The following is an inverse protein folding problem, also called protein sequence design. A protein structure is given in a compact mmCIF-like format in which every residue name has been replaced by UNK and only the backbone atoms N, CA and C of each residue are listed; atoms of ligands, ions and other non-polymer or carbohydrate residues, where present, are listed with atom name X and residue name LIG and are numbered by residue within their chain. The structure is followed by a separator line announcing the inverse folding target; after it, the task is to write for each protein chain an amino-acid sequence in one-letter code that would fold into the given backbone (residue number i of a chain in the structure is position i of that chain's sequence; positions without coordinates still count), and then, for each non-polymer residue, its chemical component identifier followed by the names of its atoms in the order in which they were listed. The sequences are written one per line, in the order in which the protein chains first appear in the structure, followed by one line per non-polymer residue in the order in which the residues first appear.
data_IF_129049709171
#
_entry.id   IF_129049709171
#
_cell.length_a   1.000
_cell.length_b   1.000
_cell.length_c   1.000
_cell.angle_alpha   90.00
_cell.angle_beta   90.00
_cell.angle_gamma   90.00
#
_symmetry.space_group_name_H-M   'P 1'
#
loop_
_entity.id
_entity.type
_entity.pdbx_description
1 polymer ?
#
# COMPACT_ATOMS: atom_id res chain seq x y z
N UNK A 1 4.07 -12.25 31.37
CA UNK A 1 3.96 -11.48 29.79
C UNK A 1 2.11 -11.12 29.83
N UNK A 2 1.55 -12.08 30.14
CA UNK A 2 0.09 -11.22 30.80
C UNK A 2 -0.53 -10.37 31.46
N UNK A 3 0.38 -10.43 32.62
CA UNK A 3 0.09 -9.54 33.84
C UNK A 3 0.38 -7.88 33.69
N UNK A 4 1.71 -7.83 32.52
CA UNK A 4 2.10 -6.67 32.16
C UNK A 4 0.99 -5.75 31.62
N UNK A 5 0.81 -6.15 30.11
CA UNK A 5 -0.46 -5.47 29.37
C UNK A 5 -1.72 -5.23 30.31
N UNK A 6 -2.24 -6.06 30.70
CA UNK A 6 -3.20 -5.57 32.29
C UNK A 6 -2.62 -4.32 33.08
N UNK A 7 -1.60 -4.50 33.55
CA UNK A 7 -1.24 -3.55 34.22
C UNK A 7 -1.17 -2.14 33.70
N UNK A 8 -1.13 -2.30 32.36
CA UNK A 8 -0.77 -1.05 31.36
C UNK A 8 -1.84 -0.37 30.67
N UNK A 9 -3.39 -1.15 30.70
CA UNK A 9 -4.95 -1.32 30.12
C UNK A 9 -5.41 -0.37 31.53
N UNK A 10 -5.26 -1.04 32.73
CA UNK A 10 -5.39 -0.75 34.41
C UNK A 10 -4.56 0.79 34.38
N UNK A 11 -3.69 1.11 33.53
CA UNK A 11 -2.82 2.13 33.89
C UNK A 11 -3.73 3.31 33.19
N UNK A 12 -3.99 3.31 31.90
CA UNK A 12 -4.64 3.73 30.98
C UNK A 12 -6.37 4.29 31.49
N UNK A 13 -6.71 3.22 32.44
CA UNK A 13 -8.55 3.09 32.82
C UNK A 13 -7.97 3.91 34.26
N UNK A 14 -6.90 4.17 35.30
CA UNK A 14 -7.49 4.80 36.24
C UNK A 14 -6.43 6.14 35.97
N UNK A 15 -5.54 6.28 35.31
CA UNK A 15 -4.32 7.68 35.55
C UNK A 15 -5.42 8.56 33.98
N UNK A 16 -6.25 7.93 32.82
CA UNK A 16 -6.03 8.54 31.70
C UNK A 16 -5.34 8.91 30.61
N UNK A 17 -5.31 9.51 29.87
CA UNK A 17 -4.17 9.83 29.01
C UNK A 17 -3.66 10.77 29.73
N UNK A 18 -2.26 11.63 29.89
CA UNK A 18 -1.89 12.17 30.62
C UNK A 18 -2.15 13.52 30.89
N UNK A 19 -3.32 14.06 30.19
CA UNK A 19 -3.82 15.39 29.85
C UNK A 19 -5.10 15.37 30.27
N UNK A 20 -5.49 15.41 31.68
CA UNK A 20 -7.42 14.89 32.67
C UNK A 20 -7.87 16.11 31.89
N UNK A 21 -7.66 16.97 31.16
CA UNK A 21 -8.29 18.42 31.21
C UNK A 21 -8.56 19.09 29.99
N UNK A 22 -7.92 17.84 28.84
CA UNK A 22 -7.21 18.99 27.80
C UNK A 22 -8.14 17.86 26.52
N UNK A 23 -9.50 18.52 25.59
CA UNK A 23 -9.79 17.63 24.90
C UNK A 23 -9.55 17.74 23.19
N UNK A 24 -9.19 17.12 22.25
CA UNK A 24 -8.79 16.75 21.55
C UNK A 24 -8.81 17.88 19.87
N UNK A 25 -8.66 18.38 19.37
CA UNK A 25 -8.37 18.89 17.89
C UNK A 25 -9.51 17.66 17.01
N UNK A 26 -10.39 18.16 16.12
CA UNK A 26 -11.01 17.60 15.26
C UNK A 26 -10.82 18.65 14.35
N UNK A 27 -10.95 18.02 12.62
CA UNK A 27 -10.50 18.86 11.53
C UNK A 27 -11.56 19.91 11.31
N UNK A 28 -12.78 20.20 12.74
CA UNK A 28 -14.08 21.33 11.76
C UNK A 28 -13.47 22.44 11.93
N UNK A 29 -14.29 23.16 10.78
CA UNK A 29 -13.78 24.94 10.22
C UNK A 29 -15.27 25.18 10.87
N UNK A 30 -14.99 26.98 10.89
CA UNK A 30 -16.22 27.29 9.92
C UNK A 30 -16.04 29.03 9.66
N UNK A 31 -15.78 28.99 8.41
CA UNK A 31 -16.41 30.50 7.49
C UNK A 31 -17.06 31.22 7.68
N UNK A 32 -17.67 31.40 9.04
CA UNK A 32 -18.60 32.19 9.04
C UNK A 32 -20.11 31.91 8.28
N UNK A 33 -19.78 31.63 6.98
CA UNK A 33 -21.64 31.03 6.60
C UNK A 33 -21.49 29.28 6.43
N UNK A 34 -20.70 28.52 6.80
CA UNK A 34 -21.05 27.15 7.20
C UNK A 34 -19.69 26.73 7.64
N UNK A 35 -20.19 25.38 8.75
CA UNK A 35 -18.59 24.27 8.77
C UNK A 35 -18.50 23.51 7.67
N UNK A 36 -17.37 22.96 7.78
CA UNK A 36 -16.85 22.35 6.89
C UNK A 36 -15.72 21.41 7.31
N UNK A 37 -15.36 20.45 7.07
CA UNK A 37 -13.99 19.47 7.25
C UNK A 37 -12.70 20.08 6.69
N UNK A 38 -11.76 20.20 7.36
CA UNK A 38 -10.57 20.22 6.74
C UNK A 38 -10.31 19.24 5.29
N UNK A 39 -10.98 17.67 5.69
CA UNK A 39 -10.49 16.90 5.18
C UNK A 39 -11.59 16.67 3.61
N UNK A 40 -12.44 17.69 3.43
CA UNK A 40 -13.46 18.12 2.52
C UNK A 40 -14.72 17.23 2.52
N UNK A 41 -14.49 16.14 3.56
CA UNK A 41 -16.28 15.60 3.94
C UNK A 41 -17.37 16.52 4.23
N UNK A 42 -18.81 15.96 3.96
CA UNK A 42 -19.94 16.55 4.52
C UNK A 42 -20.38 16.42 5.64
N UNK A 43 -20.09 17.95 6.31
CA UNK A 43 -20.89 18.02 8.20
C UNK A 43 -22.53 17.31 8.06
N UNK A 44 -22.14 16.17 8.11
CA UNK A 44 -23.80 15.35 8.25
C UNK A 44 -24.02 15.25 9.57
N UNK A 45 -23.30 15.06 10.73
CA UNK A 45 -23.27 14.98 12.19
C UNK A 45 -22.34 16.39 13.15
N UNK A 46 -23.28 16.74 14.07
CA UNK A 46 -22.58 17.46 15.26
C UNK A 46 -22.87 17.45 16.55
N UNK A 47 -22.04 17.23 17.00
CA UNK A 47 -22.23 17.26 18.14
C UNK A 47 -21.82 18.62 19.53
N UNK A 48 -22.25 19.39 19.12
CA UNK A 48 -22.04 20.93 19.90
C UNK A 48 -22.04 20.88 21.47
N UNK A 49 -21.30 20.97 22.59
CA UNK A 49 -21.90 21.12 23.79
C UNK A 49 -22.61 22.53 23.75
N UNK A 50 -23.20 23.55 23.33
CA UNK A 50 -23.80 24.73 23.32
C UNK A 50 -24.46 25.47 21.68
N UNK A 51 -25.68 25.06 21.29
CA UNK A 51 -25.88 25.28 19.90
C UNK A 51 -25.56 26.97 19.30
N UNK A 52 -25.43 27.65 20.69
CA UNK A 52 -24.92 29.31 20.17
C UNK A 52 -23.86 29.31 19.67
N UNK A 53 -22.55 28.39 19.77
CA UNK A 53 -21.48 28.76 19.22
C UNK A 53 -21.72 27.93 17.78
N UNK A 54 -22.28 27.41 17.35
CA UNK A 54 -22.50 27.73 15.85
C UNK A 54 -22.28 28.84 14.31
N UNK A 55 -22.49 29.57 15.17
CA UNK A 55 -22.02 31.22 14.22
C UNK A 55 -22.17 32.48 14.98
N UNK A 56 -20.33 32.75 15.46
CA UNK A 56 -19.77 34.30 15.82
C UNK A 56 -18.71 33.99 14.89
N UNK A 57 -18.87 35.05 13.84
CA UNK A 57 -18.50 35.88 12.67
C UNK A 57 -17.80 36.85 13.21
N UNK A 58 -16.78 36.17 14.37
CA UNK A 58 -15.63 37.17 14.72
C UNK A 58 -14.14 37.06 13.19
N UNK A 59 -13.70 38.22 13.69
CA UNK A 59 -12.42 37.94 12.52
C UNK A 59 -11.11 37.39 13.03
N UNK A 60 -11.94 36.32 14.11
CA UNK A 60 -10.50 35.06 14.90
C UNK A 60 -10.78 33.99 14.32
N UNK A 61 -9.37 33.05 14.16
CA UNK A 61 -9.78 31.70 13.80
C UNK A 61 -9.93 31.23 14.90
N UNK A 62 -11.33 30.45 14.77
CA UNK A 62 -11.71 29.08 15.85
C UNK A 62 -11.15 28.13 15.46
N UNK A 63 -10.99 27.45 16.40
CA UNK A 63 -11.05 25.94 15.83
C UNK A 63 -11.93 25.12 16.74
N UNK A 64 -12.02 23.57 16.65
CA UNK A 64 -12.75 22.75 17.24
C UNK A 64 -12.75 21.65 17.90
N UNK A 65 -13.06 21.38 19.21
CA UNK A 65 -12.18 20.52 19.85
C UNK A 65 -13.47 19.52 20.64
N UNK A 66 -13.06 18.11 20.87
CA UNK A 66 -13.42 17.42 21.94
C UNK A 66 -13.27 17.20 23.03
N UNK A 67 -14.15 17.64 23.98
CA UNK A 67 -14.24 17.61 25.47
C UNK A 67 -14.02 16.16 25.81
N UNK A 68 -12.48 15.57 26.73
CA UNK A 68 -12.75 14.47 27.27
C UNK A 68 -13.66 14.03 28.15
N UNK A 69 -14.29 15.04 28.97
CA UNK A 69 -15.21 14.86 30.05
C UNK A 69 -16.58 14.57 29.27
N UNK A 70 -17.05 14.99 28.02
CA UNK A 70 -18.75 14.64 28.23
C UNK A 70 -18.80 14.58 26.43
N UNK A 71 -17.46 14.65 26.12
CA UNK A 71 -17.48 14.14 24.33
C UNK A 71 -17.97 15.39 23.41
N UNK A 72 -18.50 16.11 24.05
CA UNK A 72 -19.22 17.49 23.40
C UNK A 72 -18.10 18.34 22.50
N UNK A 73 -18.34 18.68 21.55
CA UNK A 73 -17.51 19.48 20.45
C UNK A 73 -17.62 21.32 21.23
N UNK A 74 -16.65 21.63 21.45
CA UNK A 74 -16.37 23.04 21.83
C UNK A 74 -15.22 23.79 20.95
N UNK A 75 -15.53 25.49 21.45
CA UNK A 75 -14.94 25.90 20.51
C UNK A 75 -13.56 26.92 21.18
N UNK A 76 -12.37 27.57 20.35
CA UNK A 76 -11.73 28.10 21.79
C UNK A 76 -11.18 28.96 20.14
N UNK A 77 -10.26 30.02 20.41
CA UNK A 77 -9.49 31.21 19.65
C UNK A 77 -8.34 30.54 19.16
N UNK A 78 -7.84 30.25 18.21
CA UNK A 78 -6.21 29.53 17.72
C UNK A 78 -5.21 29.99 18.54
N UNK A 79 -5.74 31.69 18.69
CA UNK A 79 -4.51 32.05 19.74
C UNK A 79 -4.33 31.60 20.92
N UNK A 80 -5.35 31.06 21.76
CA UNK A 80 -5.42 30.81 23.04
C UNK A 80 -4.83 28.99 23.16
N UNK A 81 -4.08 28.69 22.09
CA UNK A 81 -4.17 27.16 21.89
C UNK A 81 -2.43 26.74 22.09
N UNK A 82 -2.01 26.30 23.40
CA UNK A 82 -0.67 26.08 23.68
C UNK A 82 -0.95 24.38 24.25
N UNK A 83 -0.73 23.12 23.48
CA UNK A 83 -0.80 22.03 23.96
C UNK A 83 -2.25 21.52 23.91
N UNK A 84 -2.55 21.28 22.93
CA UNK A 84 -3.41 20.01 23.20
C UNK A 84 -3.04 18.48 22.20
N UNK A 85 -3.54 17.60 22.52
CA UNK A 85 -3.72 16.23 21.44
C UNK A 85 -4.66 16.85 20.18
N UNK A 86 -4.37 16.06 19.36
CA UNK A 86 -5.06 15.96 18.15
C UNK A 86 -5.46 14.81 17.39
N UNK A 87 -6.89 14.46 16.84
CA UNK A 87 -7.01 12.79 16.05
C UNK A 87 -6.94 13.19 14.82
N UNK A 88 -5.90 12.38 14.07
CA UNK A 88 -5.82 12.47 12.59
C UNK A 88 -6.73 11.51 12.19
N UNK A 89 -7.80 12.10 11.27
CA UNK A 89 -8.75 11.15 10.80
C UNK A 89 -7.57 10.50 9.04
N UNK A 90 -7.75 9.26 8.44
CA UNK A 90 -7.67 9.25 7.21
C UNK A 90 -9.06 8.13 6.77
N UNK A 91 -9.66 8.87 5.95
CA UNK A 91 -11.24 7.91 5.58
C UNK A 91 -10.44 6.53 5.10
N UNK A 92 -11.14 5.75 5.49
CA UNK A 92 -10.85 4.36 4.76
C UNK A 92 -11.55 4.42 3.34
N UNK A 93 -10.22 4.13 2.22
CA UNK A 93 -10.48 3.95 1.40
C UNK A 93 -10.42 2.62 0.57
N UNK A 94 -11.18 1.67 0.13
CA UNK A 94 -10.94 0.09 0.11
C UNK A 94 -10.13 0.52 -1.42
N UNK A 95 -10.66 1.19 -1.92
CA UNK A 95 -10.07 1.95 -3.66
C UNK A 95 -8.77 2.43 -3.15
N UNK A 96 -7.92 2.49 -2.46
CA UNK A 96 -6.63 2.98 -1.91
C UNK A 96 -5.78 1.78 -2.37
N UNK A 97 -5.57 1.09 -3.13
CA UNK A 97 -4.53 0.35 -3.79
C UNK A 97 -3.62 -0.79 -2.77
N UNK A 98 -3.94 -1.96 -2.63
CA UNK A 98 -3.07 -2.81 -2.16
C UNK A 98 -1.43 -2.93 -3.07
N UNK A 99 -1.49 -1.90 -4.30
CA UNK A 99 -0.84 -2.14 -5.51
C UNK A 99 0.01 -0.70 -5.43
N UNK A 100 -0.44 0.16 -5.17
CA UNK A 100 -0.18 1.87 -5.61
C UNK A 100 0.15 2.15 -6.40
N UNK A 101 1.06 2.05 -7.50
CA UNK A 101 1.54 2.48 -8.76
C UNK A 101 1.26 0.92 -9.98
N UNK A 102 1.49 0.09 -9.14
CA UNK A 102 1.07 -1.34 -9.48
C UNK A 102 -0.42 -2.07 -9.86
N UNK A 103 -0.45 -2.87 -11.26
CA UNK A 103 -1.69 -2.93 -11.61
C UNK A 103 -2.25 -3.95 -10.65
N UNK A 104 -3.66 -4.44 -9.97
CA UNK A 104 -4.12 -5.27 -9.15
C UNK A 104 -4.28 -6.73 -10.16
N UNK A 105 -4.01 -7.66 -9.91
CA UNK A 105 -3.95 -8.70 -11.10
C UNK A 105 -5.72 -9.32 -10.39
N UNK A 106 -6.65 -9.06 -11.29
CA UNK A 106 -8.44 -9.71 -11.04
C UNK A 106 -7.96 -10.98 -10.21
N UNK A 107 -9.08 -10.70 -9.16
CA UNK A 107 -9.78 -12.09 -8.45
C UNK A 107 -8.21 -12.33 -7.59
N UNK A 108 -7.32 -11.94 -7.53
CA UNK A 108 -6.52 -12.18 -6.70
C UNK A 108 -5.55 -11.32 -5.46
N UNK A 109 -4.49 -11.38 -5.37
CA UNK A 109 -4.00 -10.06 -4.04
C UNK A 109 -2.50 -10.13 -4.56
N UNK A 110 -2.40 -9.88 -5.89
CA UNK A 110 -1.23 -9.76 -6.84
C UNK A 110 -1.32 -8.86 -7.27
N UNK A 111 -0.07 -7.87 -7.36
CA UNK A 111 0.14 -6.64 -7.55
C UNK A 111 1.06 -6.62 -9.17
N UNK A 112 1.33 -6.37 -9.93
CA UNK A 112 2.55 -6.37 -10.80
C UNK A 112 2.28 -5.47 -11.42
N UNK A 113 3.36 -5.09 -12.26
CA UNK A 113 3.82 -3.75 -13.65
C UNK A 113 4.90 -3.96 -14.16
N UNK A 114 4.56 -3.53 -15.57
CA UNK A 114 4.63 -4.14 -16.29
C UNK A 114 5.45 -3.19 -17.84
N UNK A 115 6.58 -3.06 -17.44
CA UNK A 115 7.99 -2.03 -17.95
C UNK A 115 8.24 -2.57 -19.42
N UNK A 116 8.19 -1.42 -20.51
CA UNK A 116 8.30 -1.59 -21.66
C UNK A 116 9.86 -1.62 -22.84
N UNK A 117 10.35 -0.88 -21.30
CA UNK A 117 11.87 -0.76 -21.83
C UNK A 117 13.20 -1.98 -21.32
N UNK A 118 13.77 -2.21 -22.76
CA UNK A 118 14.26 -3.75 -22.67
C UNK A 118 15.17 -3.08 -21.66
N UNK A 119 15.69 -4.11 -20.27
CA UNK A 119 16.82 -4.07 -19.79
C UNK A 119 17.57 -5.68 -19.48
N UNK A 120 18.61 -5.72 -19.04
CA UNK A 120 18.92 -6.82 -18.16
C UNK A 120 18.46 -7.31 -16.93
N UNK A 121 18.78 -8.19 -16.82
CA UNK A 121 17.38 -9.16 -15.63
C UNK A 121 18.14 -8.13 -14.33
N UNK A 122 19.44 -8.10 -13.91
CA UNK A 122 19.55 -7.43 -12.69
C UNK A 122 19.32 -6.09 -12.88
N UNK A 123 19.56 -5.04 -14.27
CA UNK A 123 18.55 -3.16 -14.27
C UNK A 123 17.56 -3.55 -14.34
N UNK A 124 16.67 -5.15 -14.51
CA UNK A 124 15.05 -4.61 -14.31
C UNK A 124 14.64 -5.28 -12.99
N UNK A 125 15.29 -6.02 -12.23
CA UNK A 125 15.17 -6.40 -10.66
C UNK A 125 15.48 -4.87 -9.95
N UNK A 126 16.72 -3.90 -9.79
CA UNK A 126 16.73 -2.94 -9.01
C UNK A 126 15.96 -2.15 -10.07
N UNK A 127 14.67 -1.69 -11.05
CA UNK A 127 14.15 -1.19 -11.06
C UNK A 127 12.92 -1.39 -10.12
N UNK A 128 12.38 -2.21 -10.19
CA UNK A 128 11.52 -2.84 -9.48
C UNK A 128 11.67 -2.82 -7.88
N UNK A 129 13.30 -3.35 -7.34
CA UNK A 129 13.30 -3.12 -6.15
C UNK A 129 13.29 -1.07 -5.78
N UNK A 130 13.63 -0.76 -6.34
CA UNK A 130 13.15 0.54 -6.41
C UNK A 130 11.86 1.37 -6.00
N UNK A 131 11.14 0.68 -6.80
CA UNK A 131 9.51 1.36 -6.89
C UNK A 131 8.57 -0.38 -5.71
N UNK A 132 9.68 -1.08 -4.39
CA UNK A 132 8.86 -1.65 -3.85
C UNK A 132 8.35 -3.24 -3.90
N UNK A 133 9.03 -3.50 -5.14
CA UNK A 133 8.44 -4.82 -5.52
C UNK A 133 9.57 -5.93 -5.80
N UNK A 134 9.79 -6.60 -6.78
CA UNK A 134 10.84 -7.37 -7.17
C UNK A 134 10.35 -7.69 -8.85
N UNK A 135 11.26 -8.52 -9.85
CA UNK A 135 10.93 -9.09 -10.83
C UNK A 135 9.68 -10.12 -10.45
N UNK A 136 8.49 -10.42 -11.21
CA UNK A 136 7.30 -10.82 -10.86
C UNK A 136 7.79 -12.27 -10.63
N UNK A 137 7.09 -13.03 -9.28
CA UNK A 137 6.94 -14.27 -8.80
C UNK A 137 5.49 -14.65 -8.82
N UNK A 138 5.93 -16.37 -9.69
CA UNK A 138 3.93 -16.16 -10.50
C UNK A 138 3.97 -17.47 -9.37
N UNK A 139 2.62 -17.94 -8.60
CA UNK A 139 2.06 -18.57 -7.75
C UNK A 139 0.84 -19.25 -8.29
N UNK A 140 0.18 -19.18 -9.31
CA UNK A 140 -0.76 -19.64 -10.14
C UNK A 140 -0.79 -19.29 -11.81
N UNK A 141 -1.89 -20.21 -12.03
CA UNK A 141 -2.26 -19.89 -13.45
C UNK A 141 -2.89 -18.00 -14.08
N UNK A 142 -3.22 -17.79 -13.12
CA UNK A 142 -4.45 -16.36 -12.97
C UNK A 142 -3.24 -15.15 -13.06
N UNK A 143 -2.28 -15.31 -12.30
CA UNK A 143 -1.09 -14.11 -12.28
C UNK A 143 -0.17 -14.52 -13.82
N UNK A 144 -0.11 -15.54 -14.23
CA UNK A 144 0.84 -15.91 -15.24
C UNK A 144 0.45 -15.73 -16.48
N UNK A 145 -1.04 -15.83 -16.94
CA UNK A 145 -1.85 -15.48 -18.12
C UNK A 145 -2.00 -13.52 -17.92
N UNK A 146 -2.15 -13.25 -17.01
CA UNK A 146 -2.36 -11.97 -16.50
C UNK A 146 -1.34 -11.47 -17.46
N UNK A 147 -0.08 -11.55 -16.47
CA UNK A 147 1.05 -10.85 -17.40
C UNK A 147 1.32 -11.00 -18.55
N UNK A 148 1.41 -12.39 -19.31
CA UNK A 148 1.34 -12.64 -20.63
C UNK A 148 0.23 -11.80 -21.26
N UNK A 149 -1.07 -11.36 -21.33
CA UNK A 149 -1.42 -10.38 -21.84
C UNK A 149 -1.32 -9.06 -21.96
N UNK A 150 -1.16 -9.04 -20.60
CA UNK A 150 -0.68 -7.21 -20.66
C UNK A 150 0.63 -6.76 -20.91
N UNK A 151 1.38 -7.69 -21.37
CA UNK A 151 2.67 -8.13 -22.33
C UNK A 151 2.56 -7.56 -23.43
N UNK A 152 1.40 -8.72 -24.21
CA UNK A 152 1.23 -8.50 -25.48
C UNK A 152 0.53 -7.14 -25.58
N UNK A 153 -0.65 -6.75 -24.98
CA UNK A 153 -1.18 -5.09 -24.94
C UNK A 153 -0.26 -4.29 -25.42
N UNK A 154 0.63 -4.27 -24.39
CA UNK A 154 2.09 -3.52 -24.47
C UNK A 154 2.96 -3.84 -25.75
N UNK A 155 2.89 -4.38 -26.32
CA UNK A 155 3.20 -4.92 -27.47
C UNK A 155 4.42 -5.34 -27.68
N UNK A 156 4.96 -6.14 -25.89
CA UNK A 156 6.30 -7.21 -25.99
C UNK A 156 5.75 -8.76 -26.23
N UNK A 157 6.11 -8.89 -27.54
CA UNK A 157 6.36 -10.10 -28.20
C UNK A 157 6.81 -10.91 -27.81
N UNK A 158 8.31 -10.43 -27.86
CA UNK A 158 9.21 -11.48 -27.40
C UNK A 158 9.39 -11.68 -26.78
N UNK A 159 8.62 -11.53 -25.75
CA UNK A 159 9.29 -12.15 -23.56
C UNK A 159 9.11 -10.98 -23.14
N UNK A 160 9.18 -11.24 -21.76
CA UNK A 160 9.37 -10.38 -21.03
C UNK A 160 10.12 -11.76 -19.44
N UNK A 161 11.08 -11.05 -19.10
CA UNK A 161 11.65 -11.29 -17.53
C UNK A 161 11.02 -11.61 -16.52
N UNK A 162 10.82 -12.12 -15.51
CA UNK A 162 10.73 -12.53 -14.40
C UNK A 162 11.39 -12.89 -13.29
N UNK A 163 11.11 -13.29 -12.52
CA UNK A 163 11.87 -13.13 -11.19
C UNK A 163 12.65 -14.67 -10.53
N UNK A 164 12.33 -15.60 -11.67
CA UNK A 164 12.84 -16.92 -11.49
C UNK A 164 14.49 -16.85 -11.21
N UNK A 165 15.17 -17.37 -10.52
CA UNK A 165 16.54 -17.47 -10.73
C UNK A 165 16.52 -19.39 -10.41
N UNK A 166 18.03 -19.78 -11.18
CA UNK A 166 18.11 -21.40 -11.46
C UNK A 166 19.98 -21.27 -10.67
N UNK A 167 20.11 -21.34 -9.02
CA UNK A 167 21.45 -21.64 -8.55
C UNK A 167 21.90 -23.22 -8.17
N UNK A 168 23.19 -22.84 -7.87
CA UNK A 168 23.54 -24.23 -7.67
C UNK A 168 24.54 -25.44 -8.70
N UNK A 169 25.39 -26.01 -7.91
CA UNK A 169 26.79 -26.65 -8.50
C UNK A 169 26.03 -27.56 -9.82
N UNK A 170 25.05 -27.85 -9.95
CA UNK A 170 24.30 -28.63 -10.18
C UNK A 170 23.26 -27.91 -11.41
N UNK A 171 22.54 -27.10 -11.19
CA UNK A 171 21.68 -26.32 -12.17
C UNK A 171 19.96 -26.81 -11.26
N UNK A 172 20.00 -26.99 -10.18
CA UNK A 172 18.21 -27.48 -9.99
C UNK A 172 18.21 -26.79 -8.83
N UNK A 173 18.13 -25.92 -8.36
CA UNK A 173 17.86 -25.11 -7.30
C UNK A 173 17.00 -23.69 -7.60
N UNK A 174 15.77 -23.73 -8.13
CA UNK A 174 14.80 -22.95 -8.51
C UNK A 174 14.66 -21.44 -7.04
N UNK A 175 15.00 -20.67 -7.46
CA UNK A 175 14.66 -19.33 -6.72
C UNK A 175 13.74 -18.11 -6.64
N UNK A 176 12.31 -17.60 -6.77
CA UNK A 176 12.15 -16.62 -6.46
C UNK A 176 13.50 -15.28 -6.15
N UNK A 177 13.10 -14.13 -6.84
CA UNK A 177 14.33 -13.36 -6.13
C UNK A 177 13.37 -12.45 -5.11
N UNK A 178 12.33 -12.85 -4.95
CA UNK A 178 11.44 -11.98 -3.42
C UNK A 178 11.25 -13.37 -2.39
N UNK A 179 12.06 -14.05 -2.86
CA UNK A 179 12.23 -15.54 -1.74
C UNK A 179 10.85 -16.09 -1.16
N UNK A 180 9.76 -15.23 -1.63
CA UNK A 180 8.66 -16.62 -1.98
C UNK A 180 9.06 -18.23 -2.42
N UNK A 181 7.92 -19.56 -1.62
CA UNK A 181 8.80 -20.43 -2.05
C UNK A 181 8.25 -21.04 -3.83
N UNK A 182 9.24 -21.73 -4.81
CA UNK A 182 8.50 -22.17 -5.92
C UNK A 182 7.61 -23.37 -5.57
N UNK A 183 6.15 -22.91 -5.89
CA UNK A 183 4.91 -23.75 -6.04
C UNK A 183 4.28 -23.74 -7.09
N UNK A 184 4.91 -22.79 -7.92
CA UNK A 184 4.10 -23.12 -9.23
C UNK A 184 5.17 -22.93 -10.54
N UNK A 185 5.15 -23.92 -11.54
CA UNK A 185 6.17 -24.09 -12.92
C UNK A 185 5.40 -23.90 -14.11
N UNK A 186 5.57 -23.13 -15.08
CA UNK A 186 5.34 -23.12 -16.46
C UNK A 186 6.48 -23.53 -17.08
N UNK A 187 7.08 -24.17 -17.37
CA UNK A 187 8.40 -23.94 -18.18
C UNK A 187 7.76 -24.44 -19.37
N UNK A 188 8.60 -24.15 -20.54
CA UNK A 188 8.37 -24.96 -21.65
C UNK A 188 8.82 -26.24 -22.06
N UNK A 189 9.11 -26.52 -23.06
CA UNK A 189 9.36 -28.13 -23.33
C UNK A 189 10.91 -27.80 -23.17
N UNK A 190 11.73 -28.75 -22.67
CA UNK A 190 12.79 -29.03 -22.65
C UNK A 190 13.54 -28.06 -21.93
N UNK A 191 12.86 -26.94 -21.19
CA UNK A 191 13.04 -26.04 -20.01
C UNK A 191 12.94 -26.52 -18.50
N UNK A 192 13.96 -26.06 -17.46
CA UNK A 192 15.17 -25.30 -18.03
C UNK A 192 16.52 -25.94 -18.72
N UNK A 193 17.21 -25.24 -19.66
CA UNK A 193 18.16 -25.62 -19.83
C UNK A 193 19.71 -25.52 -19.53
N UNK A 194 19.79 -26.49 -18.79
CA UNK A 194 21.39 -26.22 -18.85
C UNK A 194 22.76 -25.75 -18.92
N UNK A 195 22.70 -25.87 -20.83
CA UNK A 195 23.38 -24.84 -21.64
C UNK A 195 23.25 -23.25 -21.73
N UNK A 196 22.05 -23.33 -21.19
CA UNK A 196 21.61 -21.67 -21.07
C UNK A 196 21.89 -20.80 -19.97
N UNK A 197 21.64 -19.56 -19.93
CA UNK A 197 21.86 -18.95 -18.51
C UNK A 197 20.90 -19.48 -17.45
N UNK A 198 21.08 -18.61 -16.19
CA UNK A 198 20.33 -19.09 -15.22
C UNK A 198 19.17 -17.86 -14.78
N UNK A 199 18.97 -16.61 -15.46
CA UNK A 199 17.76 -16.22 -15.35
C UNK A 199 16.38 -16.38 -16.35
N UNK A 200 15.44 -16.41 -15.90
CA UNK A 200 14.10 -16.58 -16.76
C UNK A 200 13.85 -15.49 -17.30
N UNK A 201 12.80 -15.78 -18.45
CA UNK A 201 11.78 -14.96 -19.26
C UNK A 201 10.70 -15.83 -19.01
N UNK A 202 9.44 -14.79 -19.77
CA UNK A 202 8.23 -16.12 -20.10
C UNK A 202 8.07 -15.81 -21.64
N UNK A 203 7.73 -16.27 -22.33
CA UNK A 203 7.45 -16.32 -23.87
C UNK A 203 6.09 -15.80 -23.63
N UNK A 204 6.12 -14.63 -24.88
CA UNK A 204 4.69 -13.81 -24.51
C UNK A 204 3.89 -14.12 -26.38
N UNK A 205 4.51 -14.89 -27.10
CA UNK A 205 3.87 -15.60 -28.08
C UNK A 205 3.30 -16.72 -27.80
N UNK A 206 3.47 -17.38 -27.38
CA UNK A 206 2.96 -18.70 -26.60
C UNK A 206 1.88 -18.18 -26.03
N UNK A 207 0.17 -18.38 -26.63
CA UNK A 207 -0.98 -18.53 -25.49
C UNK A 207 -0.84 -19.05 -23.86
N UNK A 208 0.19 -20.06 -23.91
CA UNK A 208 0.41 -20.77 -22.24
C UNK A 208 1.56 -19.93 -21.53
N UNK A 209 1.54 -18.79 -22.01
CA UNK A 209 2.87 -17.51 -21.59
C UNK A 209 4.15 -18.40 -20.55
N UNK A 210 5.15 -19.83 -21.01
CA UNK A 210 5.30 -20.78 -20.71
C UNK A 210 7.13 -19.95 -20.72
N UNK A 211 7.86 -20.35 -19.42
CA UNK A 211 9.02 -19.84 -19.17
C UNK A 211 10.46 -20.18 -19.81
N UNK A 212 11.38 -19.67 -20.24
CA UNK A 212 12.36 -20.26 -20.45
C UNK A 212 13.81 -19.58 -19.97
N UNK A 213 14.88 -20.23 -19.93
CA UNK A 213 15.58 -19.70 -18.99
C UNK A 213 16.84 -19.11 -20.17
N UNK A 214 17.37 -17.89 -19.69
CA UNK A 214 18.07 -16.70 -20.89
C UNK A 214 19.57 -16.00 -19.70
N UNK A 215 20.01 -15.70 -20.87
CA UNK A 215 21.16 -15.25 -20.10
C UNK A 215 20.77 -13.85 -18.91
N UNK A 216 21.40 -13.45 -17.83
CA UNK A 216 21.14 -12.92 -17.30
C UNK A 216 21.56 -11.56 -17.49
N UNK A 217 22.48 -11.41 -18.58
CA UNK A 217 23.10 -10.34 -18.91
C UNK A 217 22.51 -9.81 -20.20
N UNK A 218 21.94 -10.53 -20.78
CA UNK A 218 21.38 -9.70 -21.94
C UNK A 218 20.03 -9.26 -21.88
N UNK A 219 19.81 -8.17 -23.06
CA UNK A 219 18.53 -7.29 -23.33
C UNK A 219 17.90 -7.70 -24.36
#
# INVERSE_FOLDING_TARGET
YAFQQNADFKRLAYTGPTDKNRGYWIGLRCDGKKFYWDDGTSVDYTNFADLTMAFNSSTEEFRFYVNSTDAKWYTQLASAWTDRGYVCQKNYRPDYSICEEYEVVPSTKTCVSIYTTSKTTTDGEKTCVNTGGHLAAIHDNTVNDYIRRSAISRNLKDGVLIGLTQNGNNGSALNWNDKTSVDYTNFARDFPNNALGQCFAMQTGSIAGEWVNVICGQT
#
